data_IF_529349916590
#
_entry.id   IF_529349916590
#
_cell.length_a   1.000
_cell.length_b   1.000
_cell.length_c   1.000
_cell.angle_alpha   90.00
_cell.angle_beta   90.00
_cell.angle_gamma   90.00
#
_symmetry.space_group_name_H-M   'P 1'
#
loop_
_entity.id
_entity.type
_entity.pdbx_description
1 polymer ?
#
# COMPACT_ATOMS: atom_id res chain seq x y z
N UNK A 1 3.83 -25.64 3.00
CA UNK A 1 2.33 -25.30 2.78
C UNK A 1 2.26 -24.30 4.13
N UNK A 2 2.71 -24.78 5.71
CA UNK A 2 2.99 -23.57 6.84
C UNK A 2 4.17 -23.50 6.50
N UNK A 3 5.23 -23.27 6.10
CA UNK A 3 6.33 -23.11 5.78
C UNK A 3 6.64 -21.98 4.69
N UNK A 4 5.92 -22.57 3.59
CA UNK A 4 5.80 -21.23 2.36
C UNK A 4 5.09 -20.57 3.01
N UNK A 5 3.94 -19.95 3.34
CA UNK A 5 3.26 -18.79 3.95
C UNK A 5 3.95 -18.13 5.06
N UNK A 6 4.52 -19.08 6.06
CA UNK A 6 5.51 -18.37 6.76
C UNK A 6 6.48 -17.11 6.24
N UNK A 7 7.36 -17.82 4.72
CA UNK A 7 8.65 -17.10 4.42
C UNK A 7 7.60 -15.75 3.48
N UNK A 8 6.66 -16.24 3.10
CA UNK A 8 5.93 -15.00 2.46
C UNK A 8 5.64 -13.76 2.83
N UNK A 9 4.66 -14.32 4.12
CA UNK A 9 4.95 -13.13 5.34
C UNK A 9 6.03 -12.45 5.54
N UNK A 10 7.18 -13.08 5.84
CA UNK A 10 8.55 -12.57 6.42
C UNK A 10 9.07 -11.53 5.18
N UNK A 11 8.89 -11.76 3.98
CA UNK A 11 9.13 -11.66 2.88
C UNK A 11 7.70 -9.67 2.69
N UNK A 12 6.75 -9.99 2.99
CA UNK A 12 6.09 -9.31 2.85
C UNK A 12 6.44 -8.09 3.75
N UNK A 13 6.61 -8.53 4.88
CA UNK A 13 7.09 -7.55 6.03
C UNK A 13 7.97 -6.87 5.81
N UNK A 14 9.42 -7.75 5.07
CA UNK A 14 10.82 -6.83 4.93
C UNK A 14 10.40 -6.35 3.75
N UNK A 15 9.69 -6.55 2.81
CA UNK A 15 9.11 -5.19 1.61
C UNK A 15 8.46 -4.02 2.44
N UNK A 16 7.51 -3.97 3.10
CA UNK A 16 6.93 -3.17 3.44
C UNK A 16 8.02 -2.03 4.13
N UNK A 17 9.08 -2.65 4.93
CA UNK A 17 10.01 -1.76 5.77
C UNK A 17 10.91 -1.06 4.81
N UNK A 18 11.06 -1.87 3.69
CA UNK A 18 11.95 -1.06 2.13
C UNK A 18 10.91 0.02 1.44
N UNK A 19 9.82 -0.25 1.21
CA UNK A 19 9.18 0.53 1.25
C UNK A 19 8.32 2.45 1.72
N UNK A 20 8.54 1.83 3.12
CA UNK A 20 8.83 2.69 4.17
C UNK A 20 9.51 3.78 4.19
N UNK A 21 11.08 2.87 3.99
CA UNK A 21 12.49 3.52 4.10
C UNK A 21 12.48 3.94 2.23
N UNK A 22 11.96 3.89 1.07
CA UNK A 22 12.50 4.18 0.05
C UNK A 22 10.85 5.91 -0.33
N UNK A 23 9.96 5.36 0.57
CA UNK A 23 8.57 6.85 0.95
C UNK A 23 9.75 7.46 1.73
N UNK A 24 10.46 7.56 2.45
CA UNK A 24 11.64 8.49 3.25
C UNK A 24 12.31 9.63 2.15
N UNK A 25 13.10 8.39 1.45
CA UNK A 25 13.84 9.03 0.40
C UNK A 25 13.20 10.02 -0.55
N UNK A 26 11.85 9.24 -0.77
CA UNK A 26 11.30 10.03 -2.19
C UNK A 26 11.26 11.53 -1.40
N UNK A 27 9.96 11.48 0.15
CA UNK A 27 9.86 12.93 0.60
C UNK A 27 11.06 14.07 0.19
N UNK A 28 12.41 13.15 0.67
CA UNK A 28 13.68 14.50 1.11
C UNK A 28 13.80 15.07 -0.77
N UNK A 29 13.91 14.09 -1.39
CA UNK A 29 13.91 13.97 -3.04
C UNK A 29 13.30 15.06 -3.23
N UNK A 30 11.71 14.87 -3.13
CA UNK A 30 10.97 15.94 -3.24
C UNK A 30 10.78 17.73 -2.61
N UNK A 31 11.04 17.28 -0.88
CA UNK A 31 11.49 18.38 -0.81
C UNK A 31 12.88 19.46 -1.29
N UNK A 32 14.02 19.09 -1.60
CA UNK A 32 15.34 19.49 -2.29
C UNK A 32 15.04 19.87 -3.77
N UNK A 33 13.89 19.23 -4.32
CA UNK A 33 13.94 20.05 -5.74
C UNK A 33 12.65 20.54 -6.33
N UNK A 34 11.56 20.76 -4.79
CA UNK A 34 10.12 21.60 -5.27
C UNK A 34 10.42 22.72 -5.65
N UNK A 35 12.11 23.75 -5.72
CA UNK A 35 11.48 25.01 -5.94
C UNK A 35 13.00 25.12 -7.50
N UNK A 36 13.38 24.44 -7.94
CA UNK A 36 14.27 24.06 -8.94
C UNK A 36 13.37 23.47 -10.02
N UNK A 37 12.49 22.47 -9.78
CA UNK A 37 11.78 21.42 -10.71
C UNK A 37 10.34 21.63 -11.37
N UNK A 38 10.45 22.49 -9.94
CA UNK A 38 8.61 22.77 -9.92
C UNK A 38 7.67 22.42 -11.60
N UNK A 39 8.12 22.43 -12.85
CA UNK A 39 7.51 22.79 -13.74
C UNK A 39 8.37 22.11 -14.78
N UNK A 40 9.18 21.12 -14.31
CA UNK A 40 9.67 19.93 -15.08
C UNK A 40 8.80 18.29 -15.31
N UNK A 41 8.45 17.97 -16.38
CA UNK A 41 7.61 16.74 -16.57
C UNK A 41 8.19 15.86 -15.65
N UNK A 42 9.21 15.68 -15.31
CA UNK A 42 9.73 14.29 -14.45
C UNK A 42 9.90 14.88 -13.16
N UNK A 43 9.37 16.11 -12.43
CA UNK A 43 9.54 16.30 -11.30
C UNK A 43 7.76 16.47 -10.58
N UNK A 44 6.56 16.72 -12.01
CA UNK A 44 5.59 16.28 -11.94
C UNK A 44 5.34 15.11 -11.86
N UNK A 45 5.98 13.76 -12.35
CA UNK A 45 5.41 12.61 -12.01
C UNK A 45 5.86 11.89 -10.68
N UNK A 46 6.96 12.36 -10.00
CA UNK A 46 7.40 12.08 -8.72
C UNK A 46 6.21 13.05 -8.29
N UNK A 47 5.73 14.04 -8.00
CA UNK A 47 4.42 14.54 -7.22
C UNK A 47 3.39 13.68 -7.45
N UNK A 48 3.16 12.79 -8.63
CA UNK A 48 1.78 12.14 -8.72
C UNK A 48 2.32 10.65 -8.42
N UNK A 49 3.72 10.40 -7.70
CA UNK A 49 3.24 9.22 -7.09
C UNK A 49 3.86 9.53 -5.39
N UNK A 50 4.27 10.79 -5.19
CA UNK A 50 4.00 10.98 -3.94
C UNK A 50 3.08 11.08 -3.55
N UNK A 51 1.96 11.69 -3.92
CA UNK A 51 0.49 11.67 -3.56
C UNK A 51 -0.37 10.36 -3.61
N UNK A 52 0.27 9.27 -3.95
CA UNK A 52 -0.17 8.21 -4.55
C UNK A 52 0.44 7.24 -2.74
N UNK A 53 1.48 7.66 -2.79
CA UNK A 53 2.44 7.10 -1.44
C UNK A 53 1.59 7.77 -0.03
N UNK A 54 1.29 8.85 0.04
CA UNK A 54 0.01 9.12 0.94
C UNK A 54 -1.19 8.67 1.28
N UNK A 55 -1.73 7.88 0.37
CA UNK A 55 -3.18 7.23 0.00
C UNK A 55 -2.60 6.25 0.27
N UNK A 56 -1.51 5.69 0.36
CA UNK A 56 -0.80 3.80 0.85
C UNK A 56 -0.83 4.13 2.50
N UNK A 57 -0.36 4.87 2.55
CA UNK A 57 0.19 5.28 3.84
C UNK A 57 -1.16 5.80 5.08
N UNK A 58 -2.14 6.02 4.57
CA UNK A 58 -3.85 6.28 5.03
C UNK A 58 -4.42 5.02 5.40
N UNK A 59 -3.96 4.03 3.82
CA UNK A 59 -4.76 2.96 3.63
C UNK A 59 -4.07 1.73 4.84
N UNK A 60 -3.11 1.55 5.44
CA UNK A 60 -2.42 1.19 6.25
C UNK A 60 -2.27 -0.18 6.27
N UNK A 61 -0.97 -0.65 5.24
CA UNK A 61 -0.60 -1.81 4.59
C UNK A 61 -0.37 -2.91 5.57
N UNK A 62 -0.09 -2.82 6.99
CA UNK A 62 0.13 -3.64 7.88
C UNK A 62 -0.84 -4.05 8.73
N UNK A 63 -1.95 -3.07 8.95
CA UNK A 63 -3.15 -3.83 9.17
C UNK A 63 -3.96 -4.68 8.38
N UNK A 64 -3.53 -4.40 7.13
CA UNK A 64 -4.50 -4.98 5.75
C UNK A 64 -3.44 -6.84 5.67
N UNK A 65 -2.28 -6.57 5.86
CA UNK A 65 -1.92 -7.86 5.66
C UNK A 65 -1.66 -8.71 7.08
N UNK A 66 -1.74 -8.12 8.54
CA UNK A 66 -1.68 -9.11 9.62
C UNK A 66 -3.56 -9.67 8.96
N UNK A 67 -4.44 -8.78 8.62
CA UNK A 67 -5.71 -9.28 8.25
C UNK A 67 -5.64 -11.04 7.72
N UNK A 68 -4.59 -10.31 6.43
CA UNK A 68 -4.55 -11.59 5.33
C UNK A 68 -3.84 -12.82 6.34
N UNK A 69 -2.75 -12.41 6.99
CA UNK A 69 -2.42 -13.38 7.37
C UNK A 69 -2.82 -14.60 8.16
N UNK A 70 -3.82 -13.56 9.17
CA UNK A 70 -4.70 -13.84 10.09
C UNK A 70 -5.54 -15.23 9.30
N UNK A 71 -6.46 -14.68 8.40
CA UNK A 71 -6.96 -15.64 7.19
C UNK A 71 -6.13 -17.09 6.56
N UNK A 72 -5.30 -16.90 6.25
CA UNK A 72 -4.15 -17.65 5.88
C UNK A 72 -3.61 -18.97 6.44
N UNK A 73 -3.07 -18.27 7.61
CA UNK A 73 -2.42 -19.25 8.63
C UNK A 73 -3.57 -20.05 9.57
N UNK A 74 -4.74 -19.41 9.34
CA UNK A 74 -6.18 -20.36 9.96
C UNK A 74 -5.71 -20.47 11.84
N UNK A 75 -5.22 -19.59 12.02
CA UNK A 75 -4.85 -19.81 13.93
C UNK A 75 -5.41 -18.62 14.83
N UNK A 76 -6.93 -18.88 14.42
CA UNK A 76 -7.32 -17.56 15.33
C UNK A 76 -9.06 -18.37 15.18
N UNK A 77 -10.08 -19.11 14.90
CA UNK A 77 -11.08 -19.23 14.41
C UNK A 77 -12.58 -17.89 15.20
N UNK A 78 -11.99 -17.46 16.61
CA UNK A 78 -13.02 -16.09 16.94
C UNK A 78 -12.86 -14.80 16.24
N UNK A 79 -11.27 -14.56 15.52
CA UNK A 79 -10.95 -13.20 14.84
C UNK A 79 -10.94 -13.55 13.50
N UNK A 80 -11.08 -15.61 12.68
CA UNK A 80 -11.88 -15.64 11.43
C UNK A 80 -13.41 -15.00 11.51
N UNK A 81 -14.23 -15.35 12.22
CA UNK A 81 -15.68 -15.10 12.27
C UNK A 81 -15.84 -13.70 12.68
N UNK A 82 -14.94 -13.07 13.44
CA UNK A 82 -15.26 -11.27 13.18
C UNK A 82 -14.67 -11.08 11.70
N UNK A 83 -13.77 -11.46 11.22
CA UNK A 83 -12.87 -10.74 9.85
C UNK A 83 -13.97 -11.38 8.84
N UNK A 84 -14.63 -12.49 9.13
CA UNK A 84 -15.68 -12.63 7.77
C UNK A 84 -17.01 -12.05 7.96
N UNK A 85 -17.49 -11.43 9.11
CA UNK A 85 -18.38 -10.79 9.47
C UNK A 85 -17.88 -9.10 8.39
N UNK A 86 -16.81 -9.04 8.76
CA UNK A 86 -16.27 -7.35 8.25
C UNK A 86 -16.46 -7.96 6.52
N UNK A 87 -15.97 -8.95 5.68
CA UNK A 87 -15.69 -9.55 4.61
C UNK A 87 -17.40 -9.42 4.23
N UNK A 88 -18.07 -10.24 4.87
CA UNK A 88 -19.72 -10.07 4.80
C UNK A 88 -20.49 -8.77 4.79
N UNK A 89 -20.02 -8.02 5.64
CA UNK A 89 -20.88 -6.71 5.53
C UNK A 89 -20.78 -5.61 4.05
N UNK A 90 -21.48 -5.87 3.38
CA UNK A 90 -21.50 -5.55 2.43
C UNK A 90 -22.60 -3.96 2.86
N UNK A 91 -21.60 -2.91 2.72
CA UNK A 91 -22.06 -1.61 2.24
C UNK A 91 -23.18 -1.69 3.59
N UNK A 92 -23.49 -1.23 4.76
CA UNK A 92 -24.09 -0.62 5.85
C UNK A 92 -24.02 0.12 6.08
N UNK A 93 -24.43 1.19 5.55
CA UNK A 93 -24.83 2.63 5.98
C UNK A 93 -23.73 4.03 6.73
N UNK A 94 -23.02 3.12 7.51
CA UNK A 94 -21.34 3.92 7.92
C UNK A 94 -20.19 3.77 6.66
N UNK A 95 -19.64 4.81 6.35
CA UNK A 95 -18.61 5.31 4.96
C UNK A 95 -17.02 4.51 5.42
N UNK A 96 -17.21 3.06 5.98
CA UNK A 96 -16.09 2.42 6.37
C UNK A 96 -16.34 1.50 4.96
N UNK A 97 -15.06 1.18 4.33
CA UNK A 97 -15.28 0.29 3.19
C UNK A 97 -14.69 -1.11 3.98
N UNK A 98 -15.07 -2.24 3.46
CA UNK A 98 -14.57 -3.62 3.44
C UNK A 98 -13.10 -3.97 3.88
N UNK A 99 -12.83 -5.08 4.13
CA UNK A 99 -11.21 -5.26 3.98
C UNK A 99 -11.12 -5.48 2.59
N UNK A 100 -11.79 -6.19 1.83
CA UNK A 100 -11.65 -6.41 0.55
C UNK A 100 -11.76 -5.08 -0.32
N UNK A 101 -12.49 -4.18 -0.07
CA UNK A 101 -12.59 -3.42 -0.78
C UNK A 101 -11.16 -2.29 -0.49
N UNK A 102 -10.60 -2.17 1.02
CA UNK A 102 -9.31 -2.04 1.01
C UNK A 102 -8.20 -2.71 0.06
N UNK A 103 -8.33 -4.03 0.26
CA UNK A 103 -7.76 -4.83 0.02
C UNK A 103 -7.15 -4.28 -2.15
N UNK A 104 -8.50 -4.21 -2.74
CA UNK A 104 -8.25 -4.07 -3.86
C UNK A 104 -8.20 -2.55 -4.05
N UNK A 105 -7.88 -1.28 -3.06
CA UNK A 105 -7.69 -0.12 -3.21
C UNK A 105 -6.42 0.28 -3.32
N UNK A 106 -5.60 -0.75 -2.63
CA UNK A 106 -4.49 -0.76 -1.94
C UNK A 106 -3.51 -1.62 -3.51
N UNK A 107 -4.22 -2.54 -3.78
CA UNK A 107 -3.85 -2.80 -5.07
C UNK A 107 -3.83 -2.39 -6.33
N UNK A 108 -4.63 -1.28 -6.57
CA UNK A 108 -4.80 -0.46 -7.09
C UNK A 108 -4.22 1.02 -7.36
N UNK A 109 -3.63 1.23 -6.02
CA UNK A 109 -2.64 2.33 -6.40
C UNK A 109 -1.19 2.35 -6.18
N UNK A 110 -1.05 0.61 -6.26
CA UNK A 110 0.30 0.23 -6.31
C UNK A 110 0.50 -0.25 -8.07
N UNK A 111 -0.43 -0.52 -8.52
CA UNK A 111 -0.60 -0.52 -10.06
C UNK A 111 -0.36 0.45 -10.54
N UNK A 112 -1.06 1.82 -10.06
CA UNK A 112 -1.35 3.29 -10.62
C UNK A 112 -0.20 3.71 -10.81
N UNK A 113 0.83 3.53 -9.59
CA UNK A 113 2.16 4.08 -9.07
C UNK A 113 3.20 3.78 -10.10
N UNK A 114 2.77 2.59 -11.48
CA UNK A 114 3.98 2.34 -12.10
C UNK A 114 4.16 2.90 -13.36
N UNK A 115 3.34 3.68 -13.55
CA UNK A 115 2.97 4.53 -14.99
C UNK A 115 3.89 5.63 -14.56
N UNK A 116 3.71 6.76 -14.14
CA UNK A 116 4.43 7.31 -13.10
C UNK A 116 5.93 7.28 -12.94
N UNK A 117 5.58 6.69 -12.01
CA UNK A 117 7.27 6.01 -11.89
C UNK A 117 8.20 5.76 -12.97
N UNK A 118 8.38 5.05 -14.21
CA UNK A 118 8.62 5.01 -15.49
C UNK A 118 9.04 6.06 -16.34
N UNK A 119 7.68 6.94 -16.29
CA UNK A 119 8.20 8.72 -17.10
C UNK A 119 8.89 9.65 -15.82
N UNK A 120 8.83 8.80 -14.77
CA UNK A 120 10.24 10.18 -13.84
C UNK A 120 10.98 9.61 -14.12
N UNK A 121 11.27 8.17 -14.69
CA UNK A 121 13.20 7.66 -15.08
C UNK A 121 13.18 7.77 -16.01
N UNK A 122 11.84 7.72 -17.42
CA UNK A 122 12.41 7.89 -18.83
C UNK A 122 12.97 9.13 -19.38
N UNK A 123 12.36 10.97 -18.23
CA UNK A 123 12.35 12.20 -19.36
C UNK A 123 12.45 12.46 -18.17
N UNK A 124 13.52 12.88 -17.54
CA UNK A 124 14.34 13.15 -16.92
C UNK A 124 14.51 14.92 -17.15
#
# INVERSE_FOLDING_TARGET
MGSEIETVEQRLKSFTGQLQTECGILERLVYKHKNQHRRCHYFQYILKVRRDLKLLKLANLDEIFDGCFLVVNGNRPKQKVQLLESLKRRKCGSGKYNFLERLLGVTRLLSEMVEPLLKAAMYP
#
